data_IF_581278324228
#
_entry.id   IF_581278324228
#
_cell.length_a   1.000
_cell.length_b   1.000
_cell.length_c   1.000
_cell.angle_alpha   90.00
_cell.angle_beta   90.00
_cell.angle_gamma   90.00
#
_symmetry.space_group_name_H-M   'P 1'
#
loop_
_entity.id
_entity.type
_entity.pdbx_description
1 polymer ?
#
# COMPACT_ATOMS: atom_id res chain seq x y z
N UNK A 1 -7.54 6.80 6.17
CA UNK A 1 -6.36 5.97 4.84
C UNK A 1 -5.29 6.32 4.97
N UNK A 2 -4.49 5.15 5.13
CA UNK A 2 -2.61 5.73 4.59
C UNK A 2 -2.41 6.33 3.36
N UNK A 3 -1.54 7.10 3.90
CA UNK A 3 -1.03 7.65 2.11
C UNK A 3 0.15 6.61 1.26
N UNK A 4 -0.35 6.06 0.15
CA UNK A 4 1.28 5.72 -0.56
C UNK A 4 2.42 5.15 0.05
N UNK A 5 3.05 6.40 0.85
CA UNK A 5 3.90 6.63 1.36
C UNK A 5 3.83 6.29 2.97
N UNK A 6 2.81 6.27 3.58
CA UNK A 6 2.90 5.64 4.73
C UNK A 6 2.88 3.70 4.86
N UNK A 7 2.31 3.34 3.55
CA UNK A 7 2.19 2.20 3.09
C UNK A 7 3.63 1.36 3.05
N UNK A 8 4.33 2.55 2.17
CA UNK A 8 5.66 1.82 1.87
C UNK A 8 7.12 1.18 2.87
N UNK A 9 6.64 2.80 3.80
CA UNK A 9 6.99 2.43 4.94
C UNK A 9 6.72 1.87 6.02
N UNK A 10 5.22 1.06 6.00
CA UNK A 10 4.78 0.08 6.85
C UNK A 10 5.62 -1.43 6.36
N UNK A 11 5.24 -1.11 4.82
CA UNK A 11 5.87 -2.27 4.34
C UNK A 11 7.32 -3.27 4.89
N UNK A 12 8.36 -1.81 4.13
CA UNK A 12 9.85 -1.79 4.31
C UNK A 12 9.83 -2.42 6.39
N UNK A 13 9.21 -1.81 7.23
CA UNK A 13 9.23 -1.76 8.60
C UNK A 13 8.99 -3.52 8.62
N UNK A 14 7.78 -4.00 8.25
CA UNK A 14 7.74 -5.04 8.39
C UNK A 14 8.81 -6.23 7.47
N UNK A 15 9.31 -6.10 6.72
CA UNK A 15 10.25 -6.59 5.82
C UNK A 15 11.28 -6.95 6.77
N UNK A 16 11.47 -5.82 6.91
CA UNK A 16 12.88 -5.96 7.64
C UNK A 16 12.75 -6.01 9.27
N UNK A 17 11.98 -6.73 9.88
CA UNK A 17 11.40 -6.94 11.18
C UNK A 17 11.13 -8.57 11.41
N UNK A 18 12.04 -9.26 11.75
CA UNK A 18 11.89 -10.86 12.18
C UNK A 18 11.03 -11.24 13.02
N UNK A 19 10.25 -12.04 12.79
CA UNK A 19 8.84 -12.42 13.34
C UNK A 19 9.18 -13.63 14.93
N UNK A 20 8.66 -12.99 16.03
CA UNK A 20 9.45 -13.62 17.27
C UNK A 20 8.83 -15.43 17.33
N UNK A 21 8.11 -15.71 16.86
CA UNK A 21 7.41 -17.45 16.60
C UNK A 21 6.09 -17.51 15.47
N UNK A 22 5.80 -18.29 15.12
CA UNK A 22 5.27 -18.98 14.02
C UNK A 22 4.07 -18.41 13.84
N UNK A 23 3.04 -18.08 15.08
CA UNK A 23 1.66 -17.13 14.83
C UNK A 23 2.12 -16.10 14.53
N UNK A 24 2.99 -15.15 15.08
CA UNK A 24 3.33 -13.95 14.50
C UNK A 24 4.09 -13.46 12.83
N UNK A 25 4.43 -15.03 12.51
CA UNK A 25 5.09 -14.88 11.03
C UNK A 25 3.74 -15.26 10.26
N UNK A 26 3.00 -16.15 10.18
CA UNK A 26 1.39 -16.16 9.58
C UNK A 26 0.83 -14.94 9.86
N UNK A 27 0.69 -14.06 10.79
CA UNK A 27 -0.20 -12.89 10.94
C UNK A 27 0.42 -11.87 9.97
N UNK A 28 1.92 -11.78 10.46
CA UNK A 28 2.89 -10.79 9.79
C UNK A 28 2.79 -11.02 8.10
N UNK A 29 3.02 -12.03 7.39
CA UNK A 29 2.94 -12.45 6.23
C UNK A 29 1.47 -11.60 5.59
N UNK A 30 -0.14 -11.68 6.19
CA UNK A 30 -1.21 -11.50 6.12
C UNK A 30 -1.34 -9.82 5.96
N UNK A 31 -0.73 -9.42 6.87
CA UNK A 31 -0.56 -8.16 6.94
C UNK A 31 0.11 -7.39 6.11
N UNK A 32 1.48 -7.98 5.49
CA UNK A 32 2.00 -7.76 3.83
C UNK A 32 1.31 -7.27 3.05
N UNK A 33 0.89 -8.68 2.81
CA UNK A 33 -0.35 -8.80 1.78
C UNK A 33 -1.16 -7.69 1.19
N UNK A 34 -2.30 -7.66 2.84
CA UNK A 34 -2.82 -6.80 3.02
C UNK A 34 -2.22 -5.14 2.53
N UNK A 35 -1.25 -4.65 3.26
CA UNK A 35 -0.29 -3.06 2.93
C UNK A 35 0.22 -3.54 1.29
N UNK A 36 0.56 -4.83 0.36
CA UNK A 36 0.77 -4.63 -0.93
C UNK A 36 -0.54 -4.59 -1.60
N UNK A 37 -1.45 -5.40 -1.46
CA UNK A 37 -3.02 -4.97 -2.20
C UNK A 37 -3.45 -3.42 -2.20
N UNK A 38 -3.66 -2.82 -0.81
CA UNK A 38 -3.65 -1.32 -0.79
C UNK A 38 -2.88 -0.28 -1.48
N UNK A 39 -1.54 -0.31 -1.40
CA UNK A 39 -0.87 -0.17 -2.22
C UNK A 39 -1.01 -0.29 -4.13
N UNK A 40 -1.65 -1.49 -4.13
CA UNK A 40 -1.49 -1.43 -5.67
C UNK A 40 -3.27 -0.60 -5.94
N UNK A 41 -4.16 -0.66 -5.28
CA UNK A 41 -5.51 -0.24 -5.34
C UNK A 41 -5.11 1.07 -5.71
N UNK A 42 -3.89 1.96 -4.68
CA UNK A 42 -3.87 3.55 -5.04
C UNK A 42 -3.19 3.91 -6.41
N UNK A 43 -1.91 2.81 -6.24
CA UNK A 43 -1.41 3.19 -7.60
C UNK A 43 -2.34 2.94 -9.40
N UNK A 44 -3.61 2.06 -8.86
CA UNK A 44 -3.86 1.77 -10.52
C UNK A 44 -5.03 2.52 -10.82
N UNK A 45 -3.70 3.04 -11.53
CA UNK A 45 -3.50 4.32 -12.99
C UNK A 45 -5.20 3.92 -13.57
N UNK A 46 -5.70 2.94 -14.09
CA UNK A 46 -6.83 2.82 -14.92
C UNK A 46 -8.05 2.44 -13.56
N UNK A 47 -8.42 2.73 -12.36
CA UNK A 47 -9.06 2.27 -11.30
C UNK A 47 -8.93 4.33 -11.05
N UNK A 48 -7.70 4.69 -11.04
CA UNK A 48 -8.00 6.39 -10.51
C UNK A 48 -8.38 7.44 -11.94
N UNK A 49 -8.27 6.87 -12.94
CA UNK A 49 -8.14 7.05 -14.51
C UNK A 49 -8.60 8.53 -14.11
N UNK A 50 -9.98 8.63 -14.00
CA UNK A 50 -10.87 10.01 -14.03
C UNK A 50 -10.54 10.96 -13.17
N UNK A 51 -10.42 10.60 -11.71
CA UNK A 51 -9.53 11.71 -11.17
C UNK A 51 -7.95 12.47 -11.79
N UNK A 52 -7.23 11.63 -11.98
CA UNK A 52 -5.95 12.00 -12.59
C UNK A 52 -6.21 12.97 -14.17
N UNK A 53 -7.30 12.63 -15.16
CA UNK A 53 -7.45 13.11 -15.57
C UNK A 53 -8.34 15.11 -15.44
N UNK A 54 -9.42 14.84 -14.56
CA UNK A 54 -9.43 15.90 -14.11
C UNK A 54 -8.64 16.64 -13.16
N UNK A 55 -7.75 16.36 -12.90
CA UNK A 55 -6.32 16.93 -11.89
C UNK A 55 -5.58 18.14 -12.61
N UNK A 56 -5.20 17.31 -13.85
CA UNK A 56 -5.01 17.72 -15.56
C UNK A 56 -5.39 18.93 -15.98
N UNK A 57 -6.90 18.71 -16.10
CA UNK A 57 -7.86 19.67 -16.69
C UNK A 57 -8.13 21.21 -15.47
N UNK A 58 -8.12 20.61 -14.52
CA UNK A 58 -8.11 21.82 -13.50
C UNK A 58 -6.70 22.62 -13.19
N UNK A 59 -5.92 22.28 -13.39
CA UNK A 59 -4.63 22.90 -13.79
C UNK A 59 -4.10 23.87 -14.65
N UNK A 60 -5.26 24.12 -15.65
CA UNK A 60 -5.22 24.90 -17.12
C UNK A 60 -6.15 25.83 -16.72
#
# INVERSE_FOLDING_TARGET
MKTCRELYEELEYRENTPAKNWAGSMARVGRINQIKAEISQQIDVVKHKDAILKMLESSH
#
